data_IF_123558279998
#
_entry.id   IF_123558279998
#
_cell.length_a   1.000
_cell.length_b   1.000
_cell.length_c   1.000
_cell.angle_alpha   90.00
_cell.angle_beta   90.00
_cell.angle_gamma   90.00
#
_symmetry.space_group_name_H-M   'P 1'
#
loop_
_entity.id
_entity.type
_entity.pdbx_description
1 polymer ?
#
# COMPACT_ATOMS: atom_id res chain seq x y z
N UNK A 1 38.01 42.99 37.43
CA UNK A 1 38.39 42.55 38.86
C UNK A 1 37.63 40.98 38.51
N UNK A 2 38.63 40.15 37.80
CA UNK A 2 37.78 38.37 37.66
C UNK A 2 38.45 37.82 39.12
N UNK A 3 37.20 37.03 39.00
CA UNK A 3 37.80 36.01 40.13
C UNK A 3 37.28 34.15 39.34
N UNK A 4 38.39 33.99 39.08
CA UNK A 4 38.19 32.57 38.45
C UNK A 4 38.52 31.37 39.80
N UNK A 5 36.94 30.56 39.97
CA UNK A 5 36.95 29.40 40.80
C UNK A 5 37.06 28.44 39.89
N UNK A 6 38.82 27.62 40.55
CA UNK A 6 38.32 26.32 40.32
C UNK A 6 37.45 25.28 40.49
N UNK A 7 37.56 24.15 40.38
CA UNK A 7 37.02 22.79 40.73
C UNK A 7 37.32 22.00 41.47
N UNK A 8 36.59 21.84 42.60
CA UNK A 8 36.89 20.71 43.55
C UNK A 8 36.21 19.44 43.52
N UNK A 9 37.47 18.28 43.59
CA UNK A 9 37.64 16.93 43.99
C UNK A 9 36.31 16.17 44.38
N UNK A 10 35.84 15.54 43.31
CA UNK A 10 34.34 14.15 44.05
C UNK A 10 35.16 12.95 43.90
N UNK A 11 35.43 12.42 44.84
CA UNK A 11 36.15 11.16 45.29
C UNK A 11 35.11 10.01 44.75
N UNK A 12 36.25 9.02 43.82
CA UNK A 12 35.46 7.75 43.83
C UNK A 12 35.49 6.82 44.85
N UNK A 13 34.20 6.13 44.52
CA UNK A 13 33.53 5.16 45.66
C UNK A 13 33.71 4.23 44.74
N UNK A 14 34.36 2.68 45.00
CA UNK A 14 34.46 1.46 44.31
C UNK A 14 33.63 1.05 44.50
N UNK A 15 32.88 0.53 43.51
CA UNK A 15 32.01 -0.19 43.71
C UNK A 15 32.35 -1.89 43.63
N UNK A 16 31.66 -2.34 44.77
CA UNK A 16 32.18 -3.96 44.66
C UNK A 16 31.43 -4.66 44.11
N UNK A 17 32.11 -5.37 43.56
CA UNK A 17 31.35 -6.65 42.18
C UNK A 17 30.83 -7.77 43.11
N UNK A 18 29.00 -7.98 42.46
CA UNK A 18 28.84 -8.68 43.75
C UNK A 18 29.12 -10.03 42.25
N UNK A 19 29.36 -11.52 42.26
CA UNK A 19 29.23 -12.43 41.84
C UNK A 19 27.58 -12.86 41.51
N UNK A 20 27.37 -13.06 39.91
CA UNK A 20 26.26 -13.85 39.73
C UNK A 20 25.54 -15.12 40.63
N UNK A 21 24.33 -14.92 40.93
CA UNK A 21 23.74 -16.00 41.83
C UNK A 21 23.14 -17.17 40.52
N UNK A 22 23.10 -18.51 40.65
CA UNK A 22 22.91 -19.79 39.96
C UNK A 22 20.73 -19.59 40.56
N UNK A 23 20.39 -18.62 39.36
CA UNK A 23 18.77 -19.29 39.67
C UNK A 23 18.76 -19.80 38.25
N UNK A 24 18.27 -20.97 38.48
CA UNK A 24 17.59 -22.05 37.61
C UNK A 24 16.71 -20.98 36.89
N UNK A 25 16.58 -20.72 35.90
CA UNK A 25 15.24 -20.35 34.77
C UNK A 25 14.59 -21.87 34.44
N UNK A 26 13.50 -21.48 35.42
CA UNK A 26 12.37 -22.35 34.68
C UNK A 26 12.16 -22.02 32.58
N UNK A 27 12.35 -22.41 32.25
CA UNK A 27 11.63 -21.46 30.64
C UNK A 27 10.42 -22.32 30.62
N UNK A 28 9.49 -21.51 31.00
CA UNK A 28 7.70 -21.19 30.17
C UNK A 28 7.79 -21.69 28.93
N UNK A 29 7.58 -22.62 28.47
CA UNK A 29 6.89 -22.60 26.74
C UNK A 29 6.57 -21.65 26.63
N UNK A 30 7.53 -21.50 25.24
CA UNK A 30 7.13 -19.90 24.09
C UNK A 30 5.76 -20.56 24.09
N UNK A 31 5.22 -19.37 23.20
CA UNK A 31 3.91 -20.01 22.73
C UNK A 31 4.73 -20.25 20.96
N UNK A 32 3.87 -21.36 20.68
CA UNK A 32 4.21 -21.87 18.82
C UNK A 32 4.32 -20.41 18.51
N UNK A 33 5.55 -19.84 18.23
CA UNK A 33 6.11 -19.13 17.22
C UNK A 33 5.18 -20.12 15.83
N UNK A 34 3.69 -19.80 15.21
CA UNK A 34 3.43 -19.99 13.85
C UNK A 34 4.44 -19.47 13.55
N UNK A 35 4.87 -20.32 12.49
CA UNK A 35 5.78 -20.30 11.62
C UNK A 35 5.46 -19.23 10.42
N UNK A 36 6.38 -18.24 10.68
CA UNK A 36 6.24 -16.74 9.65
C UNK A 36 5.82 -16.71 7.85
N UNK A 37 6.40 -18.17 7.88
CA UNK A 37 6.12 -19.02 6.37
C UNK A 37 4.55 -19.02 5.82
N UNK A 38 3.92 -18.68 6.46
CA UNK A 38 1.93 -19.22 6.48
C UNK A 38 1.25 -17.81 6.93
N UNK A 39 1.56 -16.98 6.74
CA UNK A 39 0.69 -15.06 7.32
C UNK A 39 0.66 -14.17 6.49
N UNK A 40 -0.27 -13.99 6.15
CA UNK A 40 -0.69 -12.46 5.47
C UNK A 40 -1.13 -11.58 6.38
N UNK A 41 -0.58 -10.34 6.57
CA UNK A 41 -1.29 -9.25 7.13
C UNK A 41 -2.27 -8.32 6.39
N UNK A 42 -3.45 -8.03 6.48
CA UNK A 42 -3.94 -6.97 5.97
C UNK A 42 -4.57 -6.27 6.57
N UNK A 43 -5.06 -4.71 6.36
CA UNK A 43 -5.94 -4.23 7.20
C UNK A 43 -7.34 -4.75 7.00
N UNK A 44 -7.46 -5.03 8.38
CA UNK A 44 -8.77 -5.55 8.88
C UNK A 44 -9.78 -4.66 9.05
N UNK A 45 -10.67 -4.81 9.69
CA UNK A 45 -11.22 -6.06 10.35
C UNK A 45 -11.94 -6.87 9.32
N UNK A 46 -12.00 -8.34 9.37
CA UNK A 46 -12.75 -9.39 7.76
C UNK A 46 -14.04 -8.71 7.47
N UNK A 47 -13.69 -8.67 6.48
CA UNK A 47 -15.11 -8.51 5.34
C UNK A 47 -15.01 -7.29 4.76
N UNK A 48 -13.41 -6.64 5.27
CA UNK A 48 -13.17 -5.54 4.33
C UNK A 48 -12.97 -5.71 2.48
N UNK A 49 -12.94 -4.59 1.83
CA UNK A 49 -11.83 -4.98 0.61
C UNK A 49 -10.50 -5.28 0.64
N UNK A 50 -10.01 -5.09 1.28
CA UNK A 50 -8.78 -5.65 1.91
C UNK A 50 -8.85 -7.00 1.77
N UNK A 51 -9.57 -7.61 2.52
CA UNK A 51 -9.91 -9.00 2.61
C UNK A 51 -10.18 -9.29 1.21
N UNK A 52 -10.95 -8.89 0.19
CA UNK A 52 -11.36 -9.44 -0.55
C UNK A 52 -9.87 -9.16 -1.95
N UNK A 53 -9.53 -8.28 -1.57
CA UNK A 53 -7.99 -8.24 -2.78
C UNK A 53 -7.76 -9.88 -1.73
N UNK A 54 -6.95 -9.74 -0.80
CA UNK A 54 -5.90 -10.66 -0.39
C UNK A 54 -6.56 -11.65 -0.78
N UNK A 55 -8.15 -12.64 -1.15
CA UNK A 55 -8.22 -13.40 -1.45
C UNK A 55 -7.99 -13.78 -3.13
N UNK A 56 -8.03 -13.13 -3.93
CA UNK A 56 -7.37 -12.91 -5.11
C UNK A 56 -5.81 -13.92 -5.51
N UNK A 57 -5.10 -13.26 -4.24
CA UNK A 57 -3.60 -13.89 -4.07
C UNK A 57 -4.04 -15.19 -4.07
N UNK A 58 -3.31 -16.49 -5.13
CA UNK A 58 -3.20 -17.71 -5.01
C UNK A 58 -2.31 -18.25 -3.98
N UNK A 59 -1.09 -17.89 -3.61
CA UNK A 59 -0.20 -18.14 -2.33
C UNK A 59 -0.85 -18.02 -1.26
N UNK A 60 -2.03 -17.15 -1.32
CA UNK A 60 -2.63 -17.17 0.08
C UNK A 60 -3.46 -18.11 0.47
N UNK A 61 -4.06 -18.82 -0.26
CA UNK A 61 -5.40 -19.77 -0.09
C UNK A 61 -4.67 -20.90 0.71
N UNK A 62 -5.43 -20.85 1.80
CA UNK A 62 -5.02 -21.95 2.80
C UNK A 62 -4.16 -21.68 3.93
N UNK A 63 -3.41 -20.34 3.75
CA UNK A 63 -2.55 -19.75 4.52
C UNK A 63 -3.70 -19.08 5.91
N UNK A 64 -2.68 -18.15 6.79
CA UNK A 64 -3.91 -17.84 8.09
C UNK A 64 -3.13 -15.97 7.26
N UNK A 65 -4.36 -15.71 7.20
CA UNK A 65 -4.91 -14.31 7.01
C UNK A 65 -5.17 -13.46 8.86
N UNK A 66 -3.82 -12.30 8.91
CA UNK A 66 -4.11 -11.84 10.27
C UNK A 66 -4.34 -10.36 9.73
N UNK A 67 -5.43 -9.96 9.91
CA UNK A 67 -6.30 -8.50 10.31
C UNK A 67 -5.21 -7.46 11.04
N UNK A 68 -5.24 -6.79 10.72
CA UNK A 68 -4.23 -5.83 11.81
C UNK A 68 -5.15 -4.15 11.52
N UNK A 69 -4.69 -3.12 12.63
CA UNK A 69 -5.35 -2.15 13.00
C UNK A 69 -5.19 -1.02 12.13
N UNK A 70 -4.03 -0.54 11.36
CA UNK A 70 -3.22 0.22 10.57
C UNK A 70 -2.43 -0.39 9.58
N UNK A 71 -1.95 0.10 8.56
CA UNK A 71 -1.12 -0.18 7.72
C UNK A 71 0.41 -0.23 7.91
N UNK A 72 0.88 0.39 9.17
CA UNK A 72 2.09 0.50 9.16
C UNK A 72 2.32 -0.93 10.33
N UNK A 73 1.55 -1.45 10.78
CA UNK A 73 1.28 -2.37 11.50
C UNK A 73 1.27 -3.80 10.46
N UNK A 74 0.69 -3.55 9.45
CA UNK A 74 0.80 -5.17 8.26
C UNK A 74 2.13 -4.83 7.89
N UNK A 75 2.88 -3.75 7.36
CA UNK A 75 4.33 -3.62 6.69
C UNK A 75 5.18 -4.18 8.09
N UNK A 76 5.02 -3.54 9.37
CA UNK A 76 5.82 -4.19 10.68
C UNK A 76 5.62 -5.18 10.69
N UNK A 77 4.79 -6.32 10.10
CA UNK A 77 4.83 -7.63 10.47
C UNK A 77 5.06 -8.35 9.37
N UNK A 78 5.84 -7.37 8.05
CA UNK A 78 6.59 -7.84 6.98
C UNK A 78 7.91 -7.45 7.38
N UNK A 79 7.82 -6.20 7.78
CA UNK A 79 9.54 -6.21 8.27
C UNK A 79 9.83 -7.44 8.99
N UNK A 80 9.31 -7.38 10.46
CA UNK A 80 9.30 -7.88 11.69
C UNK A 80 9.79 -9.89 11.17
N UNK A 81 9.39 -9.91 9.90
CA UNK A 81 9.20 -11.63 9.53
C UNK A 81 7.73 -12.07 10.25
N UNK A 82 7.28 -11.44 11.22
CA UNK A 82 5.47 -11.75 11.57
C UNK A 82 4.78 -12.33 10.55
N UNK A 83 4.56 -11.77 9.45
CA UNK A 83 4.20 -12.02 8.24
C UNK A 83 5.31 -12.31 6.65
N UNK A 84 4.63 -12.80 6.18
CA UNK A 84 5.38 -12.87 4.76
C UNK A 84 4.91 -12.13 2.95
N UNK A 85 3.97 -11.43 3.39
CA UNK A 85 3.57 -10.30 2.85
C UNK A 85 2.65 -9.34 3.29
N UNK A 86 2.19 -8.69 2.72
CA UNK A 86 0.88 -7.54 3.49
C UNK A 86 -0.17 -6.97 2.23
N UNK A 87 -1.05 -7.08 2.63
CA UNK A 87 -1.80 -6.27 1.69
C UNK A 87 -2.70 -5.31 2.22
N UNK A 88 -2.09 -4.59 0.98
CA UNK A 88 -2.41 -2.61 1.34
C UNK A 88 -3.12 -2.10 0.33
N UNK A 89 -4.22 -1.19 0.61
CA UNK A 89 -4.56 -0.62 -0.70
C UNK A 89 -3.09 0.57 -0.93
N UNK A 90 -3.36 1.20 -2.18
CA UNK A 90 -2.79 2.32 -2.73
C UNK A 90 -2.97 3.25 -3.23
N UNK A 91 -4.69 2.95 -3.94
CA UNK A 91 -4.92 4.06 -4.47
C UNK A 91 -6.68 3.61 -5.11
N UNK A 92 -7.45 4.30 -5.04
CA UNK A 92 -8.83 4.44 -4.92
C UNK A 92 -9.55 5.30 -6.46
N UNK A 93 -9.97 4.69 -7.14
CA UNK A 93 -10.41 5.91 -8.54
C UNK A 93 -11.61 7.00 -8.37
N UNK A 94 -11.65 7.25 -6.99
CA UNK A 94 -12.75 8.19 -6.49
C UNK A 94 -11.56 9.41 -5.86
N UNK A 95 -11.00 8.98 -4.49
CA UNK A 95 -10.43 9.46 -3.64
C UNK A 95 -8.67 10.10 -3.93
N UNK A 96 -8.22 9.05 -5.14
CA UNK A 96 -6.95 8.76 -5.85
C UNK A 96 -5.74 8.19 -4.66
N UNK A 97 -5.03 8.65 -4.83
CA UNK A 97 -3.91 8.00 -3.64
C UNK A 97 -4.31 7.83 -2.25
N UNK A 98 -3.40 6.21 -1.79
CA UNK A 98 -4.42 6.48 -0.05
C UNK A 98 -2.67 6.50 0.44
N UNK A 99 -2.89 7.95 1.20
CA UNK A 99 -1.77 8.89 1.29
C UNK A 99 -1.17 8.19 2.76
N UNK A 100 -1.67 7.45 3.30
CA UNK A 100 -0.97 6.40 4.55
C UNK A 100 -0.35 5.22 4.03
N UNK A 101 -0.82 4.33 2.70
CA UNK A 101 -0.34 3.67 2.40
C UNK A 101 1.06 4.31 1.70
N UNK A 102 1.30 5.07 0.90
CA UNK A 102 2.58 5.94 0.46
C UNK A 102 3.13 6.22 1.52
N UNK A 103 3.00 7.47 2.55
CA UNK A 103 4.07 7.26 3.49
C UNK A 103 4.75 6.39 4.03
N UNK A 104 4.02 5.16 4.16
CA UNK A 104 4.52 4.01 5.15
C UNK A 104 5.51 3.36 4.10
N UNK A 105 5.44 3.62 3.22
CA UNK A 105 6.28 2.31 1.52
C UNK A 105 8.00 3.49 1.51
N UNK A 106 7.46 4.80 1.60
CA UNK A 106 8.15 5.83 1.85
C UNK A 106 9.68 5.95 3.01
N UNK A 107 8.65 5.64 3.83
CA UNK A 107 9.64 5.63 5.32
C UNK A 107 10.33 4.12 5.90
N UNK A 108 9.12 2.96 5.43
CA UNK A 108 9.34 1.36 5.92
C UNK A 108 10.43 1.23 4.94
N UNK A 109 12.11 0.46 5.35
CA UNK A 109 12.78 0.22 4.34
C UNK A 109 12.59 -0.98 4.00
N UNK A 110 13.14 -1.75 2.68
CA UNK A 110 13.66 -3.09 1.93
C UNK A 110 12.02 -4.05 2.30
N UNK A 111 11.08 -2.74 1.87
CA UNK A 111 10.44 -3.74 1.51
C UNK A 111 10.01 -3.52 -0.07
N UNK A 112 9.00 -4.51 -0.73
CA UNK A 112 8.90 -4.38 -2.08
C UNK A 112 7.38 -5.02 -2.69
N UNK A 113 7.00 -4.60 -3.79
CA UNK A 113 5.74 -4.90 -3.93
C UNK A 113 6.35 -5.98 -5.38
N UNK A 114 4.90 -6.61 -4.89
CA UNK A 114 5.32 -8.25 -5.64
C UNK A 114 3.96 -8.20 -6.26
N UNK A 115 3.00 -7.61 -6.19
CA UNK A 115 1.84 -8.04 -7.00
C UNK A 115 0.24 -6.95 -6.87
N UNK A 116 -0.20 -6.80 -7.79
CA UNK A 116 -1.24 -6.00 -7.96
C UNK A 116 -2.67 -6.35 -7.95
N UNK A 117 -3.67 -5.97 -7.51
CA UNK A 117 -5.19 -6.74 -7.51
C UNK A 117 -5.87 -5.16 -6.98
N UNK A 118 -6.99 -5.57 -8.46
CA UNK A 118 -7.92 -4.41 -8.30
C UNK A 118 -9.56 -5.10 -7.96
N UNK A 119 -10.36 -4.42 -6.98
CA UNK A 119 -11.30 -4.34 -6.12
C UNK A 119 -12.34 -3.80 -6.61
N UNK A 120 -13.36 -3.99 -7.33
CA UNK A 120 -14.60 -2.90 -7.80
C UNK A 120 -15.13 -2.44 -6.13
N UNK A 121 -15.54 -1.11 -6.17
CA UNK A 121 -15.95 -0.93 -4.81
C UNK A 121 -17.16 -0.82 -4.62
N UNK A 122 -18.64 -1.72 -4.65
CA UNK A 122 -19.35 -2.32 -4.68
C UNK A 122 -19.89 -2.29 -3.03
N UNK A 123 -21.13 -1.90 -2.98
CA UNK A 123 -21.62 -1.90 -1.80
C UNK A 123 -23.16 -2.46 -1.80
N UNK A 124 -23.41 -3.27 -0.58
CA UNK A 124 -24.67 -3.67 -0.78
C UNK A 124 -25.33 -3.23 1.33
N UNK A 125 -26.97 -3.06 0.85
CA UNK A 125 -27.39 -2.74 1.96
C UNK A 125 -27.18 -4.20 2.83
N UNK A 126 -27.00 -4.37 4.19
CA UNK A 126 -27.23 -5.26 4.56
C UNK A 126 -28.07 -4.96 6.17
N UNK A 127 -28.84 -5.65 6.31
CA UNK A 127 -29.76 -6.27 7.98
C UNK A 127 -30.15 -6.90 8.78
N UNK A 128 -30.88 -7.23 9.83
CA UNK A 128 -30.83 -8.07 10.63
C UNK A 128 -32.00 -9.10 9.96
N UNK A 129 -31.88 -10.73 10.10
CA UNK A 129 -32.30 -11.46 9.10
C UNK A 129 -34.10 -10.86 9.50
N UNK A 130 -34.92 -10.99 8.63
CA UNK A 130 -36.29 -10.69 8.12
C UNK A 130 -36.63 -9.26 8.25
N UNK A 131 -35.54 -8.52 8.30
CA UNK A 131 -36.07 -6.75 8.21
C UNK A 131 -36.21 -6.89 6.62
N UNK A 132 -37.01 -5.75 6.47
CA UNK A 132 -37.84 -5.33 4.97
C UNK A 132 -37.46 -4.28 4.94
N UNK A 133 -36.92 -4.04 3.84
CA UNK A 133 -36.52 -2.80 3.14
C UNK A 133 -37.10 -1.12 3.48
N UNK A 134 -38.77 -1.74 3.34
CA UNK A 134 -39.80 -0.51 3.88
C UNK A 134 -39.31 -0.30 5.19
N UNK A 135 -38.76 -1.15 5.89
CA UNK A 135 -38.58 -0.78 7.35
C UNK A 135 -37.52 -0.16 7.50
N UNK A 136 -36.68 0.38 6.74
CA UNK A 136 -35.06 0.71 7.40
C UNK A 136 -35.69 2.23 7.37
N UNK A 137 -35.00 2.98 8.41
CA UNK A 137 -35.10 4.11 8.85
C UNK A 137 -33.43 4.68 9.11
N UNK A 138 -32.95 3.98 9.99
CA UNK A 138 -31.89 4.45 10.17
C UNK A 138 -30.58 3.34 9.44
N UNK A 139 -30.04 4.09 8.75
CA UNK A 139 -28.80 3.26 7.98
C UNK A 139 -27.31 4.05 8.85
N UNK A 140 -26.60 2.81 9.71
CA UNK A 140 -25.38 2.88 9.54
C UNK A 140 -24.24 2.90 8.52
N UNK A 141 -23.39 3.71 8.45
CA UNK A 141 -22.57 3.66 7.22
C UNK A 141 -20.62 4.49 7.75
N UNK A 142 -20.15 3.89 7.51
CA UNK A 142 -18.37 4.73 7.35
C UNK A 142 -19.19 6.30 6.48
N UNK A 143 -19.02 7.17 6.68
CA UNK A 143 -19.04 8.70 5.99
C UNK A 143 -18.79 8.42 4.47
N UNK A 144 -17.71 8.23 4.31
CA UNK A 144 -17.02 8.36 3.02
C UNK A 144 -18.58 7.01 2.03
N UNK A 145 -18.35 5.79 2.80
CA UNK A 145 -19.14 4.37 2.24
C UNK A 145 -20.44 5.32 2.01
N UNK A 146 -21.27 5.96 2.84
CA UNK A 146 -22.53 6.96 2.71
C UNK A 146 -22.69 7.73 1.61
N UNK A 147 -21.88 8.67 1.15
CA UNK A 147 -21.33 9.72 0.31
C UNK A 147 -21.33 8.95 -1.19
N UNK A 148 -20.89 7.67 -1.33
CA UNK A 148 -20.91 6.77 -2.48
C UNK A 148 -21.73 6.31 -2.69
N UNK A 149 -23.21 5.99 -1.87
CA UNK A 149 -24.65 6.03 -2.18
C UNK A 149 -25.98 6.54 -1.88
N UNK A 150 -25.25 8.36 -2.12
CA UNK A 150 -26.73 8.56 -1.24
C UNK A 150 -27.51 8.98 -2.44
N UNK A 151 -27.42 9.03 -3.68
CA UNK A 151 -28.04 9.34 -4.86
C UNK A 151 -29.17 7.69 -4.68
N UNK A 152 -28.92 6.15 -4.50
CA UNK A 152 -29.56 5.82 -4.60
C UNK A 152 -30.40 5.09 -3.17
N UNK A 153 -29.83 5.89 -2.21
CA UNK A 153 -30.64 6.38 -0.34
C UNK A 153 -31.94 7.01 -0.87
N UNK A 154 -31.32 8.33 -1.16
CA UNK A 154 -32.35 9.52 -1.54
C UNK A 154 -33.48 9.06 -2.51
N UNK A 155 -33.08 8.11 -3.53
CA UNK A 155 -34.23 7.53 -4.80
C UNK A 155 -34.66 6.35 -3.49
N UNK A 156 -34.42 5.30 -3.09
CA UNK A 156 -35.06 4.07 -2.50
C UNK A 156 -35.81 4.46 -1.04
N UNK A 157 -34.99 4.99 -0.13
CA UNK A 157 -34.94 5.42 1.27
C UNK A 157 -35.23 6.69 1.56
N UNK A 158 -36.19 7.16 1.37
CA UNK A 158 -36.01 9.32 1.33
C UNK A 158 -36.14 10.17 2.39
N UNK A 159 -37.02 8.65 3.91
CA UNK A 159 -36.69 9.47 4.68
C UNK A 159 -35.91 8.76 5.96
N UNK A 160 -34.97 8.01 5.26
CA UNK A 160 -33.79 7.61 6.39
C UNK A 160 -32.46 8.63 6.84
N UNK A 161 -32.14 8.24 8.53
CA UNK A 161 -31.56 8.75 8.94
C UNK A 161 -30.38 8.15 8.66
N UNK A 162 -28.83 9.19 9.24
CA UNK A 162 -27.66 8.29 8.78
C UNK A 162 -26.96 8.52 10.10
N UNK A 163 -26.40 7.64 10.59
CA UNK A 163 -25.56 6.78 11.97
C UNK A 163 -24.07 6.66 11.77
N UNK A 164 -23.01 7.44 11.57
CA UNK A 164 -22.25 7.54 10.96
C UNK A 164 -21.04 6.34 12.40
N UNK A 165 -20.14 5.58 11.38
CA UNK A 165 -19.52 4.54 11.89
C UNK A 165 -17.96 4.86 11.34
N UNK A 166 -16.79 4.18 12.80
CA UNK A 166 -15.81 3.71 12.02
C UNK A 166 -15.08 3.39 11.09
N UNK A 167 -16.08 2.27 10.31
CA UNK A 167 -16.13 1.57 9.21
C UNK A 167 -16.81 0.68 8.73
N UNK A 168 -17.59 0.21 7.73
CA UNK A 168 -18.25 -0.37 7.11
C UNK A 168 -18.93 -1.74 7.80
N UNK A 169 -17.90 -2.45 7.91
CA UNK A 169 -17.79 -3.56 8.67
C UNK A 169 -17.89 -3.20 10.42
N UNK A 170 -17.31 -2.37 11.12
CA UNK A 170 -18.28 -1.79 12.39
C UNK A 170 -19.84 -1.49 12.52
N UNK A 171 -20.08 -0.81 11.00
CA UNK A 171 -21.30 -0.05 10.67
C UNK A 171 -22.38 -1.93 10.80
N UNK A 172 -21.79 -2.51 9.91
CA UNK A 172 -22.83 -4.31 10.03
C UNK A 172 -22.92 -5.28 11.48
N UNK A 173 -21.34 -5.07 11.81
CA UNK A 173 -21.73 -5.57 13.83
C UNK A 173 -22.25 -5.09 14.64
N UNK A 174 -22.57 -3.51 14.70
CA UNK A 174 -23.58 -3.03 15.13
C UNK A 174 -24.83 -3.34 15.18
N UNK A 175 -25.43 -3.85 13.97
CA UNK A 175 -26.68 -4.57 13.97
C UNK A 175 -26.92 -5.46 14.65
N UNK A 176 -25.71 -6.20 15.24
CA UNK A 176 -26.07 -7.27 15.82
C UNK A 176 -25.63 -6.91 17.34
N UNK A 177 -25.19 -5.92 17.18
CA UNK A 177 -25.02 -5.70 19.05
C UNK A 177 -26.33 -4.63 19.75
N UNK A 178 -27.05 -4.17 19.24
CA UNK A 178 -27.95 -3.33 19.24
C UNK A 178 -28.94 -2.81 18.28
N UNK A 179 -29.64 -1.84 18.49
CA UNK A 179 -30.99 -1.90 18.24
C UNK A 179 -30.90 -0.03 17.25
N UNK A 180 -29.99 0.62 17.21
CA UNK A 180 -29.58 1.85 17.32
C UNK A 180 -29.71 2.16 15.32
N UNK A 181 -29.59 1.24 14.81
CA UNK A 181 -29.83 1.06 13.25
C UNK A 181 -30.89 -0.21 12.68
N UNK A 182 -31.19 0.13 11.60
CA UNK A 182 -31.88 -0.76 11.09
C UNK A 182 -31.18 -1.60 9.84
N UNK A 183 -30.50 -1.16 9.22
CA UNK A 183 -29.40 -1.37 7.87
C UNK A 183 -28.04 -0.93 7.84
N UNK A 184 -27.22 -1.18 7.63
CA UNK A 184 -25.40 -1.14 7.51
C UNK A 184 -25.39 -0.84 5.79
N UNK A 185 -24.63 0.25 5.38
CA UNK A 185 -23.62 0.02 4.06
C UNK A 185 -22.38 -0.77 4.32
N UNK A 186 -22.27 -1.87 3.69
CA UNK A 186 -20.87 -2.93 3.83
C UNK A 186 -20.47 -3.27 2.83
N UNK A 187 -19.16 -3.58 2.44
CA UNK A 187 -18.27 -4.68 1.32
C UNK A 187 -19.41 -5.93 1.18
N UNK A 188 -19.78 -6.15 0.00
CA UNK A 188 -20.27 -7.65 -0.34
C UNK A 188 -20.07 -8.93 0.34
N UNK A 189 -18.82 -8.95 0.65
CA UNK A 189 -18.42 -10.62 1.43
C UNK A 189 -18.40 -10.28 2.71
N UNK A 190 -19.18 -9.33 3.76
CA UNK A 190 -19.48 -9.13 5.32
C UNK A 190 -20.35 -10.03 5.35
N UNK A 191 -21.43 -10.69 4.82
CA UNK A 191 -22.26 -11.89 4.81
C UNK A 191 -21.65 -13.37 5.01
N UNK A 192 -20.40 -13.49 4.83
CA UNK A 192 -19.67 -14.58 5.36
C UNK A 192 -19.10 -14.01 6.83
N UNK A 193 -18.93 -13.43 7.17
CA UNK A 193 -18.46 -12.95 8.73
C UNK A 193 -19.76 -12.31 9.90
N UNK A 194 -20.80 -12.14 9.08
CA UNK A 194 -21.71 -11.81 10.28
C UNK A 194 -23.20 -12.25 9.84
N UNK A 195 -24.11 -12.69 10.64
CA UNK A 195 -25.40 -13.73 10.30
C UNK A 195 -26.28 -12.48 9.70
N UNK A 196 -25.84 -11.98 8.82
CA UNK A 196 -26.80 -10.78 8.27
C UNK A 196 -27.57 -11.28 7.23
N UNK A 197 -28.72 -10.22 6.50
CA UNK A 197 -29.58 -10.54 5.34
C UNK A 197 -28.96 -9.14 4.06
N UNK A 198 -28.93 -9.63 3.07
CA UNK A 198 -28.63 -8.78 1.77
C UNK A 198 -29.95 -7.87 1.62
N UNK A 199 -30.29 -6.64 1.65
CA UNK A 199 -31.55 -6.16 1.61
C UNK A 199 -31.34 -5.82 0.29
N UNK A 200 -30.87 -5.08 -0.24
CA UNK A 200 -30.13 -4.93 -2.01
C UNK A 200 -28.44 -4.60 -2.54
N UNK A 201 -28.14 -4.92 -3.57
CA UNK A 201 -26.64 -4.96 -3.93
C UNK A 201 -26.50 -3.88 -5.04
N UNK A 202 -25.51 -3.46 -4.97
CA UNK A 202 -25.36 -2.76 -6.26
C UNK A 202 -24.98 -0.98 -5.80
N UNK A 203 -25.67 -0.80 -4.39
CA UNK A 203 -25.90 0.46 -4.07
C UNK A 203 -24.87 1.64 -4.06
N UNK A 204 -24.06 1.58 -4.51
CA UNK A 204 -22.77 2.39 -4.86
C UNK A 204 -23.26 3.76 -6.41
N UNK A 205 -22.95 4.68 -6.05
CA UNK A 205 -23.56 5.91 -7.11
C UNK A 205 -22.37 5.98 -8.36
N UNK A 206 -21.41 4.95 -8.45
CA UNK A 206 -20.49 4.84 -9.02
C UNK A 206 -20.04 3.30 -9.43
N UNK A 207 -20.93 2.97 -10.43
CA UNK A 207 -20.52 1.58 -10.74
C UNK A 207 -18.75 0.87 -10.89
N UNK A 208 -18.66 2.03 -11.64
CA UNK A 208 -16.94 1.76 -12.04
C UNK A 208 -15.78 2.14 -10.86
N UNK A 209 -16.15 2.10 -9.71
CA UNK A 209 -15.66 2.29 -8.57
C UNK A 209 -14.41 1.16 -8.18
N UNK A 210 -13.45 1.88 -7.96
CA UNK A 210 -12.68 0.30 -8.16
C UNK A 210 -11.27 0.93 -7.28
N UNK A 211 -10.85 0.07 -6.18
CA UNK A 211 -9.72 0.12 -5.47
C UNK A 211 -8.75 -1.09 -5.71
N UNK A 212 -7.45 0.18 -5.63
CA UNK A 212 -5.90 -0.63 -6.05
C UNK A 212 -5.14 -1.21 -4.97
N UNK A 213 -4.93 -2.38 -4.93
CA UNK A 213 -4.31 -2.84 -3.88
C UNK A 213 -2.62 -3.24 -4.13
N UNK A 214 -1.89 -3.65 -3.43
CA UNK A 214 -0.40 -3.82 -3.95
C UNK A 214 -0.42 -5.02 -2.89
N UNK A 215 0.08 -5.86 -2.90
CA UNK A 215 0.73 -6.85 -2.16
C UNK A 215 2.42 -6.62 -1.98
N UNK A 216 2.67 -6.70 -0.64
CA UNK A 216 4.04 -6.18 0.08
C UNK A 216 4.92 -6.94 0.61
N UNK A 217 6.25 -7.36 0.06
CA UNK A 217 7.16 -8.29 0.73
C UNK A 217 8.27 -7.68 1.06
N UNK A 218 9.07 -8.47 2.25
CA UNK A 218 10.50 -8.33 1.90
C UNK A 218 11.17 -8.71 1.24
N UNK A 219 10.83 -9.86 0.22
CA UNK A 219 11.70 -10.37 -1.20
C UNK A 219 12.76 -9.76 -2.03
N UNK A 220 13.73 -10.29 -2.21
CA UNK A 220 14.56 -9.56 -3.15
C UNK A 220 14.53 -9.61 -4.01
N UNK A 221 13.41 -10.90 -4.57
CA UNK A 221 13.32 -11.22 -5.77
C UNK A 221 11.89 -11.01 -6.38
N UNK A 222 12.58 -10.17 -7.49
CA UNK A 222 11.25 -9.78 -8.31
C UNK A 222 10.41 -10.99 -9.15
N UNK A 223 9.21 -10.66 -9.14
CA UNK A 223 8.36 -11.37 -9.95
C UNK A 223 9.33 -10.90 -11.37
N UNK A 224 9.04 -12.29 -12.67
CA UNK A 224 9.56 -12.53 -13.75
C UNK A 224 8.56 -11.56 -14.67
N UNK A 225 9.24 -10.39 -15.70
CA UNK A 225 8.89 -10.01 -16.24
C UNK A 225 7.53 -10.15 -17.35
N UNK A 226 6.39 -10.05 -17.59
CA UNK A 226 5.50 -10.65 -18.23
C UNK A 226 4.68 -9.86 -19.84
N UNK A 227 5.30 -8.74 -19.70
CA UNK A 227 5.36 -8.08 -20.87
C UNK A 227 4.07 -7.11 -20.63
N UNK A 228 3.64 -6.81 -19.49
CA UNK A 228 2.02 -5.67 -18.81
C UNK A 228 2.77 -6.32 -17.36
N UNK A 229 3.19 -5.05 -17.05
CA UNK A 229 4.07 -4.63 -16.06
C UNK A 229 4.58 -3.46 -15.58
N UNK A 230 4.06 -3.27 -13.95
CA UNK A 230 4.68 -2.08 -13.38
C UNK A 230 5.92 -1.83 -12.25
N UNK A 231 6.21 -1.07 -12.44
CA UNK A 231 7.79 -0.44 -11.85
C UNK A 231 7.33 0.71 -10.59
N UNK A 232 7.01 0.68 -9.93
CA UNK A 232 7.20 1.60 -8.69
C UNK A 232 8.18 1.89 -7.90
N UNK A 233 7.92 3.33 -7.95
CA UNK A 233 9.01 4.18 -7.34
C UNK A 233 8.97 5.25 -6.58
N UNK A 234 9.73 5.75 -5.17
CA UNK A 234 9.67 6.78 -4.65
C UNK A 234 10.82 7.55 -4.84
N UNK A 235 10.41 8.81 -5.57
CA UNK A 235 11.81 10.17 -5.79
C UNK A 235 11.69 10.61 -4.89
N UNK A 236 12.38 11.84 -4.23
CA UNK A 236 12.60 12.47 -3.55
C UNK A 236 13.71 14.10 -4.54
N UNK A 237 13.05 15.27 -4.52
CA UNK A 237 13.04 15.99 -5.49
C UNK A 237 14.78 16.50 -4.88
N UNK A 238 15.83 17.30 -5.36
CA UNK A 238 17.26 17.79 -4.42
C UNK A 238 16.98 19.00 -4.14
N UNK A 239 16.04 19.92 -4.45
CA UNK A 239 15.49 21.40 -3.91
C UNK A 239 14.10 21.34 -4.44
N UNK A 240 13.67 22.64 -3.86
CA UNK A 240 12.40 23.26 -4.37
C UNK A 240 12.44 24.04 -5.34
N UNK A 241 13.45 24.34 -6.35
CA UNK A 241 13.66 25.19 -7.17
C UNK A 241 12.71 25.48 -8.39
N UNK A 242 12.49 26.27 -9.64
CA UNK A 242 11.76 26.14 -10.64
C UNK A 242 12.91 24.82 -12.15
N UNK A 243 12.16 24.11 -12.23
CA UNK A 243 11.94 23.01 -13.59
C UNK A 243 12.67 21.90 -12.55
N UNK A 244 12.60 21.45 -11.99
CA UNK A 244 13.41 19.97 -11.03
C UNK A 244 12.28 18.85 -11.07
N UNK A 245 10.93 19.74 -10.92
CA UNK A 245 10.03 18.70 -11.29
C UNK A 245 9.78 18.16 -13.13
N UNK A 246 10.19 19.11 -13.61
CA UNK A 246 10.28 19.08 -15.20
C UNK A 246 11.84 17.85 -15.15
N UNK A 247 12.78 18.40 -14.87
CA UNK A 247 13.85 17.31 -14.58
C UNK A 247 13.69 15.75 -14.96
N UNK A 248 12.87 15.87 -13.57
CA UNK A 248 12.73 15.11 -13.02
C UNK A 248 11.60 13.57 -14.47
N UNK A 249 11.09 14.60 -14.82
CA UNK A 249 9.89 14.09 -15.63
C UNK A 249 10.65 13.83 -17.17
N UNK A 250 11.42 14.36 -17.75
CA UNK A 250 12.05 14.22 -18.68
C UNK A 250 13.13 12.75 -18.65
N UNK A 251 13.24 12.47 -17.42
CA UNK A 251 14.00 10.83 -17.22
C UNK A 251 13.35 9.94 -17.87
N UNK A 252 11.85 10.13 -17.92
CA UNK A 252 10.31 9.32 -18.33
C UNK A 252 10.46 9.66 -20.06
N UNK A 253 9.86 10.77 -20.17
CA UNK A 253 9.88 11.33 -21.34
C UNK A 253 10.38 10.76 -22.35
N UNK A 254 11.63 11.55 -22.66
CA UNK A 254 12.67 11.31 -23.31
C UNK A 254 13.32 9.84 -23.66
N UNK A 255 13.40 8.19 -22.58
CA UNK A 255 12.80 7.01 -22.97
C UNK A 255 11.58 6.28 -23.31
N UNK A 256 10.29 7.46 -23.26
CA UNK A 256 9.09 6.71 -23.67
C UNK A 256 8.36 6.28 -22.90
N UNK A 257 9.39 6.00 -21.59
CA UNK A 257 8.38 5.57 -20.09
C UNK A 257 6.99 6.24 -20.01
N UNK A 258 5.84 5.60 -19.95
CA UNK A 258 4.61 5.83 -19.08
C UNK A 258 4.47 5.68 -18.55
N UNK A 259 4.28 6.89 -17.32
CA UNK A 259 3.55 6.63 -16.08
C UNK A 259 2.39 6.64 -15.30
N UNK A 260 1.69 5.72 -15.13
CA UNK A 260 0.50 5.20 -14.77
C UNK A 260 -0.34 6.39 -13.79
N UNK A 261 0.60 6.09 -12.43
CA UNK A 261 0.60 7.21 -11.12
C UNK A 261 1.34 8.16 -11.06
N UNK A 262 0.96 9.19 -10.61
CA UNK A 262 2.06 10.55 -10.36
C UNK A 262 1.26 11.23 -9.13
N UNK A 263 1.47 10.93 -7.97
CA UNK A 263 0.97 11.41 -6.40
C UNK A 263 2.39 12.17 -5.99
N UNK A 264 2.35 13.63 -5.45
CA UNK A 264 2.78 13.99 -4.54
C UNK A 264 2.56 14.16 -3.42
N UNK A 265 4.00 13.54 -2.30
CA UNK A 265 3.67 13.95 -0.76
C UNK A 265 5.03 14.94 -0.44
N UNK A 266 4.24 15.78 0.58
CA UNK A 266 5.32 16.09 2.03
C UNK A 266 6.42 15.14 2.23
N UNK A 267 7.69 15.66 2.24
CA UNK A 267 8.85 14.41 3.45
C UNK A 267 8.36 14.74 5.02
N UNK A 268 8.25 16.03 4.89
CA UNK A 268 7.73 15.84 6.42
C UNK A 268 8.85 16.88 7.43
N UNK A 269 9.74 16.61 6.77
CA UNK A 269 10.93 17.45 7.40
C UNK A 269 11.28 19.06 7.25
N UNK A 270 10.51 19.74 6.75
CA UNK A 270 10.44 20.92 6.27
C UNK A 270 9.14 21.47 4.90
N UNK A 271 8.75 22.43 5.36
CA UNK A 271 7.81 23.22 3.92
C UNK A 271 8.18 23.57 3.04
N UNK A 272 8.11 23.08 1.47
CA UNK A 272 8.79 23.41 -0.07
C UNK A 272 9.23 21.96 -0.29
N UNK A 273 9.91 20.89 0.44
CA UNK A 273 10.02 19.46 0.34
C UNK A 273 9.14 18.31 -0.31
N UNK A 274 9.27 18.07 -1.20
CA UNK A 274 8.35 17.02 -1.89
C UNK A 274 9.18 15.52 -2.29
N UNK A 275 8.68 14.55 -2.26
CA UNK A 275 8.80 13.09 -2.60
C UNK A 275 8.25 13.09 -4.10
N UNK A 276 7.48 12.18 -4.68
CA UNK A 276 7.05 11.62 -5.74
C UNK A 276 7.06 9.73 -5.95
N UNK A 277 5.51 9.44 -5.59
CA UNK A 277 5.34 7.96 -5.54
C UNK A 277 4.81 7.92 -7.15
N UNK A 278 5.72 7.29 -8.05
CA UNK A 278 5.56 6.99 -9.19
C UNK A 278 5.55 5.71 -9.75
N UNK A 279 3.82 5.56 -10.18
CA UNK A 279 4.34 4.19 -11.48
C UNK A 279 4.34 4.28 -12.88
N UNK A 280 5.52 3.34 -12.90
CA UNK A 280 6.17 3.52 -14.41
C UNK A 280 5.72 2.12 -15.35
N UNK A 281 4.96 2.10 -16.05
CA UNK A 281 4.98 1.18 -17.28
C UNK A 281 5.92 0.55 -17.81
N UNK A 282 5.95 -0.51 -17.30
CA UNK A 282 7.27 -1.43 -17.98
C UNK A 282 7.84 -2.18 -16.32
N UNK A 283 8.71 -2.90 -16.87
CA UNK A 283 9.63 -4.14 -15.88
C UNK A 283 10.86 -3.07 -15.73
N UNK A 284 11.16 -3.55 -14.46
CA UNK A 284 12.55 -2.76 -14.92
C UNK A 284 14.21 -3.92 -15.41
N UNK A 285 13.50 -4.77 -15.99
CA UNK A 285 14.61 -5.61 -16.98
C UNK A 285 14.27 -4.61 -18.68
N UNK A 286 13.46 -3.99 -18.54
CA UNK A 286 13.10 -3.05 -19.86
C UNK A 286 13.88 -2.30 -20.26
N UNK A 287 14.99 -2.01 -20.88
CA UNK A 287 16.26 -0.65 -20.87
C UNK A 287 15.56 0.49 -20.72
N UNK A 288 14.32 1.05 -21.55
CA UNK A 288 13.80 1.95 -21.29
C UNK A 288 13.18 2.18 -19.76
N UNK A 289 13.07 1.21 -18.96
CA UNK A 289 12.96 1.75 -17.68
C UNK A 289 13.61 1.47 -16.70
N UNK A 290 15.31 0.93 -16.92
CA UNK A 290 16.52 0.45 -16.74
C UNK A 290 17.47 2.10 -16.68
N UNK A 291 16.98 3.09 -17.83
CA UNK A 291 17.84 3.56 -17.95
C UNK A 291 17.37 4.66 -17.65
N UNK A 292 16.15 5.03 -17.39
CA UNK A 292 14.61 5.76 -16.56
C UNK A 292 15.47 6.04 -15.40
N UNK A 293 15.23 4.84 -14.54
CA UNK A 293 16.23 4.66 -13.03
C UNK A 293 17.13 5.42 -12.72
N UNK A 294 18.35 5.15 -13.70
CA UNK A 294 19.58 5.43 -13.77
C UNK A 294 19.83 6.77 -14.04
N UNK A 295 18.95 7.49 -15.04
CA UNK A 295 18.90 9.00 -14.62
C UNK A 295 18.09 9.61 -13.54
N UNK A 296 17.04 9.13 -12.70
CA UNK A 296 16.82 9.77 -11.63
C UNK A 296 17.84 8.97 -10.50
N UNK A 297 18.69 8.33 -10.74
CA UNK A 297 19.38 8.21 -9.55
C UNK A 297 20.85 9.27 -9.49
N UNK A 298 21.00 9.48 -10.58
CA UNK A 298 22.05 10.90 -10.82
C UNK A 298 21.18 11.81 -10.16
N UNK A 299 20.05 12.45 -10.36
CA UNK A 299 19.51 13.32 -10.37
C UNK A 299 18.82 13.43 -9.14
N UNK A 300 18.57 12.33 -8.56
CA UNK A 300 17.78 12.89 -7.26
C UNK A 300 18.61 11.93 -5.49
N UNK A 301 18.45 13.05 -4.96
CA UNK A 301 19.28 12.76 -3.66
C UNK A 301 18.84 11.54 -3.41
N UNK A 302 17.41 11.05 -3.52
CA UNK A 302 17.16 9.73 -2.95
C UNK A 302 16.38 8.67 -3.74
N UNK A 303 16.22 7.76 -4.47
CA UNK A 303 15.24 7.42 -5.03
C UNK A 303 15.34 6.01 -4.16
N UNK A 304 13.81 5.26 -4.24
CA UNK A 304 13.05 4.37 -3.69
C UNK A 304 12.52 3.48 -4.68
N UNK A 305 13.35 2.23 -5.32
CA UNK A 305 12.45 1.42 -5.44
C UNK A 305 11.54 0.41 -5.00
N UNK A 306 10.36 0.29 -4.97
CA UNK A 306 9.40 -0.33 -4.54
C UNK A 306 8.94 -1.68 -5.31
N UNK A 307 9.43 -1.83 -6.40
CA UNK A 307 9.31 -3.13 -6.99
C UNK A 307 9.12 -3.27 -8.31
N UNK A 308 8.81 -3.78 -9.05
CA UNK A 308 8.56 -4.45 -10.95
C UNK A 308 7.23 -5.56 -10.60
N UNK A 309 6.62 -5.76 -11.24
CA UNK A 309 5.69 -6.61 -10.40
C UNK A 309 4.18 -6.86 -11.96
N UNK A 310 3.60 -7.42 -12.48
CA UNK A 310 2.42 -7.95 -13.13
C UNK A 310 1.07 -6.75 -12.79
N UNK A 311 0.65 -6.31 -14.00
CA UNK A 311 -0.02 -5.40 -13.81
C UNK A 311 -1.33 -6.46 -13.38
N UNK A 312 -2.37 -5.69 -12.62
CA UNK A 312 -4.11 -6.29 -12.59
C UNK A 312 -4.69 -6.23 -13.67
N UNK A 313 -4.55 -5.48 -14.69
CA UNK A 313 -5.57 -4.98 -15.80
C UNK A 313 -4.74 -6.12 -16.83
N UNK A 314 -3.81 -6.44 -17.09
CA UNK A 314 -3.03 -7.25 -17.65
C UNK A 314 -2.94 -6.27 -19.32
N UNK A 315 -2.90 -5.18 -19.25
CA UNK A 315 -3.23 -4.50 -20.58
C UNK A 315 -1.77 -4.33 -21.24
N UNK A 316 -1.59 -4.66 -22.40
CA UNK A 316 -0.07 -5.04 -23.21
C UNK A 316 0.27 -3.79 -23.06
N UNK A 317 1.22 -3.16 -23.08
CA UNK A 317 2.03 -2.09 -23.46
C UNK A 317 2.99 -1.94 -24.26
N UNK A 318 2.41 -1.20 -25.19
CA UNK A 318 2.84 -0.68 -26.90
C UNK A 318 3.88 0.66 -26.35
N UNK A 319 5.17 -0.40 -27.02
CA UNK A 319 6.46 0.90 -27.13
C UNK A 319 6.76 1.17 -28.40
N UNK A 320 7.37 2.20 -28.65
CA UNK A 320 7.52 2.49 -29.64
C UNK A 320 9.06 1.96 -30.24
N UNK A 321 9.25 1.42 -31.68
CA UNK A 321 10.41 1.14 -32.15
C UNK A 321 11.98 1.84 -31.56
N UNK A 322 11.69 2.96 -31.47
CA UNK A 322 12.74 3.57 -31.33
C UNK A 322 13.04 3.32 -29.74
N UNK A 323 12.10 2.84 -28.82
CA UNK A 323 12.39 2.55 -27.28
C UNK A 323 12.24 1.07 -26.98
N UNK A 324 11.99 0.16 -27.72
CA UNK A 324 12.12 -1.27 -27.54
C UNK A 324 13.60 -1.19 -26.79
N UNK A 325 13.88 -2.84 -26.65
CA UNK A 325 15.35 -3.51 -26.10
C UNK A 325 16.28 -3.20 -26.72
N UNK A 326 15.90 -3.06 -28.19
CA UNK A 326 16.69 -3.72 -29.17
C UNK A 326 17.40 -2.31 -29.81
N UNK A 327 16.69 -1.58 -29.87
CA UNK A 327 17.56 0.05 -29.77
C UNK A 327 18.16 0.40 -28.66
N UNK A 328 18.14 0.39 -27.70
CA UNK A 328 19.31 0.15 -26.68
C UNK A 328 20.08 -0.49 -27.13
N UNK A 329 19.81 -1.85 -27.24
CA UNK A 329 21.00 -2.53 -27.54
C UNK A 329 21.90 -2.61 -28.37
N UNK A 330 21.66 -2.29 -29.68
CA UNK A 330 22.00 -1.79 -30.65
C UNK A 330 23.04 -0.24 -30.39
N UNK A 331 22.39 0.91 -29.93
CA UNK A 331 22.93 2.00 -29.34
C UNK A 331 24.37 1.48 -28.67
N UNK A 332 23.88 0.83 -27.51
CA UNK A 332 25.72 0.15 -26.81
C UNK A 332 26.16 -0.86 -27.59
N UNK A 333 25.55 -1.13 -28.23
CA UNK A 333 26.69 -2.46 -29.30
C UNK A 333 27.49 -1.04 -30.43
N UNK A 334 27.03 -0.20 -30.87
CA UNK A 334 27.45 0.80 -31.46
C UNK A 334 28.81 1.57 -31.08
N UNK A 335 28.15 1.99 -29.39
CA UNK A 335 29.33 2.78 -28.79
C UNK A 335 30.81 2.04 -28.20
N UNK A 336 29.77 0.52 -28.02
CA UNK A 336 31.02 -0.54 -27.68
C UNK A 336 32.22 -0.23 -28.52
N UNK A 337 32.00 -0.31 -30.06
CA UNK A 337 32.43 -0.85 -31.38
C UNK A 337 33.61 0.65 -31.38
N UNK A 338 33.04 1.91 -31.04
CA UNK A 338 33.86 3.14 -31.48
C UNK A 338 34.51 2.75 -30.01
N UNK A 339 34.73 2.63 -29.18
CA UNK A 339 35.59 2.80 -27.42
C UNK A 339 36.64 1.44 -27.80
N UNK A 340 36.23 0.55 -28.45
CA UNK A 340 36.86 -0.95 -29.06
C UNK A 340 36.97 -1.18 -30.26
N UNK A 341 37.44 0.14 -31.40
CA UNK A 341 37.75 -0.39 -32.35
C UNK A 341 38.27 -1.74 -32.80
N UNK A 342 37.41 -2.47 -33.45
CA UNK A 342 38.46 -4.10 -33.43
C UNK A 342 39.46 -3.90 -34.29
N UNK A 343 40.76 -4.24 -33.68
CA UNK A 343 42.47 -4.04 -33.97
C UNK A 343 42.16 -5.64 -35.47
N UNK A 344 42.44 -4.60 -36.63
CA UNK A 344 42.40 -4.82 -37.63
C UNK A 344 43.45 -6.01 -37.76
#
# INVERSE_FOLDING_TARGET
MHQVLHPRDVGLQELEVVPPSRRANKLGAMPNLTHAEDTYSYLGPAGTFTEAALAQVTDAVGKTWQPVNNIGQALDDVVSGRSIAAMIAIENSIEGGVTASQDALANIPNLRIIGEYLVPVNFVLVARPGTRLSDVRVVNAHPVAYAQCHLWLDATLPAHGHLPATSNVAAAASLLADDTADAAIAPPGITGHYPLEVLSVEIGDNPNAVTRFVLVSRTTRLPAPTGSDKTSVIVELPDDTAGRLLEMLEQFATRGVNMSLLASRPIGDALGRYRFVIDLDGHLHDERVAEALLGLKRFSPKVIFLGSYPRADKLDITVTPRYDNAAFTDARGWLDGLIRPDSV
#
